data_IF_613589501605
#
_entry.id   IF_613589501605
#
_cell.length_a   1.000
_cell.length_b   1.000
_cell.length_c   1.000
_cell.angle_alpha   90.00
_cell.angle_beta   90.00
_cell.angle_gamma   90.00
#
_symmetry.space_group_name_H-M   'P 1'
#
loop_
_entity.id
_entity.type
_entity.pdbx_description
1 polymer ?
#
# COMPACT_ATOMS: atom_id res chain seq x y z
N UNK A 1 -25.41 4.48 -8.15
CA UNK A 1 -25.65 5.41 -6.93
C UNK A 1 -26.20 6.44 -7.02
N UNK A 2 -27.32 6.86 -6.35
CA UNK A 2 -27.61 8.53 -6.62
C UNK A 2 -26.83 9.81 -6.33
N UNK A 3 -26.86 10.34 -7.16
CA UNK A 3 -26.01 11.67 -6.97
C UNK A 3 -25.88 12.27 -5.92
N UNK A 4 -27.42 12.47 -4.96
CA UNK A 4 -26.85 12.86 -3.77
C UNK A 4 -26.22 11.84 -2.42
N UNK A 5 -26.25 10.96 -2.83
CA UNK A 5 -25.00 9.88 -1.75
C UNK A 5 -23.86 10.29 -2.34
N UNK A 6 -23.49 10.33 -3.58
CA UNK A 6 -22.30 10.60 -3.72
C UNK A 6 -21.43 11.66 -3.21
N UNK A 7 -22.65 13.09 -3.67
CA UNK A 7 -21.82 14.09 -2.93
C UNK A 7 -21.54 13.87 -1.40
N UNK A 8 -22.47 12.93 -0.45
CA UNK A 8 -22.65 13.07 0.89
C UNK A 8 -21.35 12.16 1.49
N UNK A 9 -21.14 11.14 0.61
CA UNK A 9 -19.40 10.59 0.79
C UNK A 9 -18.34 11.21 -0.14
N UNK A 10 -18.53 11.66 -0.91
CA UNK A 10 -16.80 12.44 -1.32
C UNK A 10 -16.89 13.51 -0.22
N UNK A 11 -18.10 14.57 0.25
CA UNK A 11 -17.15 15.46 1.85
C UNK A 11 -16.56 14.67 2.59
N UNK A 12 -16.71 13.29 3.03
CA UNK A 12 -15.90 13.15 4.11
C UNK A 12 -14.49 13.08 3.96
N UNK A 13 -13.73 12.35 2.61
CA UNK A 13 -12.34 12.28 2.21
C UNK A 13 -12.28 13.92 2.21
N UNK A 14 -12.82 15.32 1.37
CA UNK A 14 -12.64 16.56 1.21
C UNK A 14 -12.55 17.47 2.89
N UNK A 15 -13.35 17.20 3.00
CA UNK A 15 -13.74 17.70 4.32
C UNK A 15 -12.65 17.54 5.51
N UNK A 16 -12.13 15.78 5.70
CA UNK A 16 -11.55 15.35 6.84
C UNK A 16 -10.02 16.03 6.79
N UNK A 17 -9.53 15.79 5.44
CA UNK A 17 -8.38 16.00 4.96
C UNK A 17 -8.01 17.20 5.44
N UNK A 18 -9.02 18.54 5.11
CA UNK A 18 -8.19 19.50 4.99
C UNK A 18 -8.66 20.23 6.37
N UNK A 19 -9.43 19.03 7.31
CA UNK A 19 -9.66 19.25 8.78
C UNK A 19 -8.31 19.12 9.44
N UNK A 20 -8.31 17.84 9.04
CA UNK A 20 -6.64 17.04 10.08
C UNK A 20 -5.76 18.07 9.56
N UNK A 21 -5.42 18.38 8.55
CA UNK A 21 -4.30 19.52 7.92
C UNK A 21 -4.66 20.67 8.62
N UNK A 22 -5.66 21.81 8.59
CA UNK A 22 -6.21 22.70 9.39
C UNK A 22 -5.49 22.69 10.88
N UNK A 23 -6.09 21.86 11.29
CA UNK A 23 -5.44 21.34 12.78
C UNK A 23 -4.07 21.53 12.58
N UNK A 24 -3.01 20.53 11.88
CA UNK A 24 -1.74 21.14 12.18
C UNK A 24 -1.54 22.33 11.85
N UNK A 25 -1.92 23.22 10.83
CA UNK A 25 -1.66 24.54 10.47
C UNK A 25 -2.12 25.50 12.04
N UNK A 26 -3.04 25.26 12.67
CA UNK A 26 -3.79 26.10 13.78
C UNK A 26 -2.82 25.74 14.97
N UNK A 27 -2.33 24.52 15.09
CA UNK A 27 -0.89 23.99 16.34
C UNK A 27 0.29 24.63 15.94
N UNK A 28 0.70 24.95 14.51
CA UNK A 28 1.87 25.95 14.26
C UNK A 28 1.48 27.44 14.44
N UNK A 29 0.82 27.83 14.28
CA UNK A 29 -0.07 29.12 14.51
C UNK A 29 -0.21 29.36 16.29
N UNK A 30 0.03 28.54 17.35
CA UNK A 30 -0.22 28.91 18.60
C UNK A 30 1.04 28.71 19.07
N UNK A 31 2.21 27.93 18.43
CA UNK A 31 3.55 27.75 18.70
C UNK A 31 4.12 29.25 18.29
N UNK A 32 3.77 29.45 16.96
CA UNK A 32 4.32 31.02 16.41
C UNK A 32 4.55 32.31 17.57
N UNK A 33 2.88 32.12 18.41
CA UNK A 33 2.46 33.21 19.32
C UNK A 33 3.66 32.95 20.50
N UNK A 34 4.19 32.53 20.91
CA UNK A 34 5.24 32.14 21.83
C UNK A 34 6.76 31.61 22.19
N UNK A 35 6.64 31.05 20.70
CA UNK A 35 8.48 30.65 20.45
C UNK A 35 8.99 31.27 18.99
N UNK A 36 9.98 30.77 19.13
CA UNK A 36 11.12 31.63 17.58
C UNK A 36 10.43 30.95 16.86
N UNK A 37 10.60 31.42 15.55
CA UNK A 37 10.37 31.35 14.19
C UNK A 37 10.88 29.65 13.95
N UNK A 38 11.88 29.42 14.00
CA UNK A 38 12.67 28.44 13.70
C UNK A 38 11.69 27.18 14.45
N UNK A 39 11.98 27.71 16.06
CA UNK A 39 11.47 26.51 16.84
C UNK A 39 10.00 25.77 16.64
N UNK A 40 9.27 27.24 15.74
CA UNK A 40 7.78 26.89 15.28
C UNK A 40 8.13 25.52 14.22
N UNK A 41 8.17 26.36 12.92
CA UNK A 41 8.43 25.71 11.96
C UNK A 41 9.21 24.24 12.54
N UNK A 42 10.15 23.64 13.31
CA UNK A 42 10.34 22.58 13.28
C UNK A 42 9.15 21.86 14.09
N UNK A 43 8.65 22.48 14.72
CA UNK A 43 7.19 21.54 15.42
C UNK A 43 5.88 21.65 14.23
N UNK A 44 5.94 22.46 13.29
CA UNK A 44 5.12 22.12 11.82
C UNK A 44 5.62 20.77 11.52
N UNK A 45 6.65 20.53 11.14
CA UNK A 45 7.26 19.75 10.92
C UNK A 45 6.94 18.12 11.31
N UNK A 46 7.17 18.01 12.53
CA UNK A 46 6.77 17.22 13.66
C UNK A 46 5.10 17.20 13.55
N UNK A 47 4.43 18.03 14.19
CA UNK A 47 3.17 18.08 13.51
C UNK A 47 2.54 17.29 12.22
N UNK A 48 2.91 17.79 11.08
CA UNK A 48 2.74 17.15 10.07
C UNK A 48 3.36 15.40 9.91
N UNK A 49 4.75 15.06 10.32
CA UNK A 49 4.61 13.75 10.21
C UNK A 49 3.58 13.20 10.97
N UNK A 50 3.48 13.34 12.40
CA UNK A 50 2.65 13.13 13.08
C UNK A 50 0.65 12.94 12.40
N UNK A 51 0.41 14.04 11.94
CA UNK A 51 -0.80 13.52 10.88
C UNK A 51 -0.85 12.87 10.06
N UNK A 52 0.07 12.81 9.33
CA UNK A 52 0.45 11.42 7.93
C UNK A 52 0.57 10.20 8.42
N UNK A 53 1.23 10.11 9.74
CA UNK A 53 0.91 8.91 10.14
C UNK A 53 0.12 7.83 11.03
N UNK A 54 -0.99 8.91 12.04
CA UNK A 54 -2.05 8.87 12.75
C UNK A 54 -3.20 8.72 11.26
N UNK A 55 -3.03 8.98 10.47
CA UNK A 55 -3.77 9.43 8.93
C UNK A 55 -3.64 7.70 8.47
N UNK A 56 -2.95 7.09 8.56
CA UNK A 56 -2.72 5.83 8.55
C UNK A 56 -3.03 5.03 9.20
N UNK A 57 -3.21 5.21 10.56
CA UNK A 57 -3.67 4.16 11.39
C UNK A 57 -4.71 3.55 12.27
N UNK A 58 -5.68 4.53 11.46
CA UNK A 58 -7.06 4.30 12.01
C UNK A 58 -7.82 3.90 11.11
N UNK A 59 -9.22 3.65 11.59
CA UNK A 59 -10.07 3.19 10.29
C UNK A 59 -10.35 3.61 9.53
N UNK A 60 -10.13 5.11 9.12
CA UNK A 60 -10.25 6.09 7.80
C UNK A 60 -8.91 5.82 7.21
N UNK A 61 -8.17 4.81 7.66
CA UNK A 61 -7.10 5.14 6.86
C UNK A 61 -6.75 5.30 5.28
N UNK A 62 -6.31 6.24 4.61
CA UNK A 62 -5.97 6.73 3.36
C UNK A 62 -4.98 7.65 3.06
N UNK A 63 -3.62 6.87 3.10
CA UNK A 63 -2.55 7.28 3.63
C UNK A 63 -1.81 7.35 1.46
N UNK A 64 -3.07 7.87 0.75
CA UNK A 64 -2.53 8.19 -0.30
C UNK A 64 -1.67 9.31 -0.54
N UNK A 65 -2.42 10.09 -0.34
CA UNK A 65 -1.69 11.51 -0.40
C UNK A 65 -0.50 11.91 0.68
N UNK A 66 0.33 10.97 0.92
CA UNK A 66 1.37 11.36 2.13
C UNK A 66 2.53 11.95 0.99
N UNK A 67 3.19 13.01 1.40
CA UNK A 67 4.02 13.35 0.64
C UNK A 67 5.02 13.45 0.25
N UNK A 68 5.68 12.41 1.05
CA UNK A 68 6.76 11.69 0.35
C UNK A 68 6.37 10.67 -0.77
N UNK A 69 4.83 9.99 -1.24
CA UNK A 69 4.57 9.56 -2.18
C UNK A 69 4.54 10.17 -3.50
N UNK A 70 4.77 11.65 -3.31
CA UNK A 70 4.54 12.71 -4.68
C UNK A 70 6.13 12.18 -5.48
N UNK A 71 7.38 11.89 -5.03
CA UNK A 71 8.25 10.97 -5.59
C UNK A 71 8.65 9.79 -6.34
N UNK A 72 6.73 8.82 -6.09
CA UNK A 72 6.51 7.62 -6.80
C UNK A 72 7.12 7.73 -8.06
N UNK A 73 6.50 8.89 -8.91
CA UNK A 73 7.21 9.01 -10.47
C UNK A 73 8.75 9.21 -10.64
N UNK A 74 9.32 9.74 -9.85
CA UNK A 74 10.85 10.52 -10.12
C UNK A 74 11.50 9.40 -9.21
N UNK A 75 11.52 8.47 -9.07
CA UNK A 75 12.28 7.14 -8.70
C UNK A 75 13.50 7.21 -8.30
N UNK A 76 14.01 7.60 -9.72
CA UNK A 76 15.45 7.98 -9.39
C UNK A 76 16.07 8.51 -8.78
N UNK A 77 15.12 10.12 -7.92
CA UNK A 77 15.91 10.74 -6.78
C UNK A 77 15.66 10.23 -5.72
N UNK A 78 15.35 9.50 -5.44
CA UNK A 78 14.55 9.26 -4.08
C UNK A 78 15.60 7.97 -3.78
N UNK A 79 16.28 7.12 -4.54
CA UNK A 79 17.10 5.70 -4.12
C UNK A 79 17.42 5.77 -2.95
N UNK A 80 17.93 6.48 -1.78
CA UNK A 80 18.02 6.55 -0.32
C UNK A 80 16.57 6.42 0.56
N UNK A 81 15.23 6.38 0.04
CA UNK A 81 14.60 5.89 0.49
C UNK A 81 14.81 4.41 1.12
N UNK A 82 15.92 3.55 0.70
CA UNK A 82 15.53 2.07 1.39
C UNK A 82 16.10 2.17 2.65
N UNK A 83 17.05 3.58 3.10
CA UNK A 83 17.16 3.89 4.45
C UNK A 83 16.02 4.95 5.22
N UNK A 84 14.98 5.49 4.41
CA UNK A 84 14.21 6.66 5.00
C UNK A 84 13.27 5.98 5.45
N UNK A 85 12.92 5.14 4.06
CA UNK A 85 11.26 5.55 3.57
C UNK A 85 10.79 6.58 3.17
N UNK A 86 9.60 6.42 2.93
CA UNK A 86 8.59 7.25 2.25
C UNK A 86 8.73 8.61 3.13
N UNK A 87 8.69 8.55 4.34
CA UNK A 87 8.49 9.74 5.22
C UNK A 87 9.52 10.44 5.48
N UNK A 88 11.05 9.91 4.62
CA UNK A 88 11.97 10.61 4.79
C UNK A 88 12.28 12.04 3.90
N UNK A 89 11.30 11.44 2.26
CA UNK A 89 10.57 12.43 1.16
C UNK A 89 9.44 13.41 1.86
N UNK A 90 8.28 13.39 3.09
CA UNK A 90 7.91 14.00 3.77
C UNK A 90 8.66 15.06 3.87
N UNK A 91 10.26 14.92 5.02
CA UNK A 91 10.97 15.52 5.41
C UNK A 91 11.47 16.57 4.54
N UNK A 92 11.92 15.73 3.25
CA UNK A 92 13.01 16.38 2.93
C UNK A 92 12.14 17.74 1.54
N UNK A 93 10.70 17.35 1.30
CA UNK A 93 9.10 18.56 1.04
C UNK A 93 9.38 19.27 1.85
N UNK A 94 9.38 19.23 3.27
CA UNK A 94 9.25 20.13 4.34
C UNK A 94 10.34 21.18 4.17
N UNK A 95 11.49 20.72 4.58
CA UNK A 95 13.12 21.64 4.57
C UNK A 95 13.08 22.14 3.50
N UNK A 96 12.75 21.50 2.46
CA UNK A 96 13.26 22.84 0.99
C UNK A 96 12.21 23.78 0.93
N UNK A 97 10.95 23.25 1.06
CA UNK A 97 9.68 24.38 0.91
C UNK A 97 9.92 25.69 2.11
N UNK A 98 10.35 25.22 3.36
CA UNK A 98 10.42 26.25 4.62
C UNK A 98 11.47 26.69 4.45
N UNK A 99 13.09 25.99 3.67
CA UNK A 99 14.05 27.15 2.93
C UNK A 99 13.98 28.36 2.18
N UNK A 100 12.95 27.89 1.18
CA UNK A 100 12.45 28.98 0.19
C UNK A 100 11.78 29.82 0.96
N UNK A 101 10.70 29.72 1.28
CA UNK A 101 10.12 29.86 2.65
C UNK A 101 10.73 31.46 3.28
N UNK A 102 11.53 30.83 3.66
CA UNK A 102 12.52 31.95 4.74
C UNK A 102 12.83 32.81 3.61
N UNK A 103 13.55 32.50 2.72
CA UNK A 103 14.40 33.23 2.06
C UNK A 103 13.62 34.29 1.22
N UNK A 104 12.01 33.60 0.69
CA UNK A 104 11.02 35.22 -0.15
C UNK A 104 10.45 35.66 1.00
N UNK A 105 10.00 35.31 2.14
CA UNK A 105 10.16 36.08 3.43
C UNK A 105 11.25 37.29 3.71
N UNK A 106 12.54 36.93 3.56
CA UNK A 106 13.60 38.14 3.64
C UNK A 106 13.71 38.52 2.93
N UNK A 107 13.93 38.85 1.93
CA UNK A 107 13.94 39.45 -0.02
C UNK A 107 13.01 39.89 0.21
N UNK A 108 11.51 39.64 -0.06
CA UNK A 108 10.52 40.19 -0.28
C UNK A 108 9.84 40.94 0.77
N UNK A 109 9.63 40.72 1.92
CA UNK A 109 8.83 41.33 2.79
C UNK A 109 9.45 41.99 4.03
N UNK A 110 10.38 41.79 4.32
CA UNK A 110 11.15 42.47 5.22
C UNK A 110 12.75 43.07 4.30
N UNK A 111 12.40 43.23 2.84
CA UNK A 111 13.17 44.09 1.86
C UNK A 111 15.11 43.59 2.17
N UNK A 112 15.54 42.82 2.92
CA UNK A 112 16.55 43.01 3.44
C UNK A 112 17.24 42.17 1.91
N UNK A 113 18.27 42.86 1.52
CA UNK A 113 19.08 42.68 0.44
C UNK A 113 20.29 41.49 0.88
N UNK A 114 20.32 41.70 2.26
CA UNK A 114 21.90 40.46 2.77
C UNK A 114 20.97 39.21 3.02
N UNK A 115 20.23 38.49 2.01
CA UNK A 115 20.12 37.71 1.95
C UNK A 115 21.32 36.72 1.47
N UNK A 116 22.37 36.33 2.32
CA UNK A 116 23.50 36.25 1.99
C UNK A 116 23.36 34.96 1.01
N UNK A 117 24.21 34.67 -0.09
CA UNK A 117 24.63 33.76 -0.95
C UNK A 117 24.48 32.33 -0.28
N UNK A 118 24.96 32.43 0.84
CA UNK A 118 24.78 30.78 1.32
C UNK A 118 23.47 30.45 2.17
N UNK A 119 22.88 31.06 2.18
CA UNK A 119 21.04 30.48 2.44
C UNK A 119 20.67 30.45 1.19
N UNK A 120 20.81 30.94 0.08
CA UNK A 120 20.05 30.23 -0.92
C UNK A 120 21.43 29.00 -1.75
N UNK A 121 22.67 29.11 -1.33
CA UNK A 121 23.62 28.01 -1.74
C UNK A 121 23.11 26.95 -0.75
N UNK A 122 23.00 26.90 0.73
CA UNK A 122 22.32 26.35 1.17
C UNK A 122 20.97 25.59 0.87
N UNK A 123 19.59 26.29 0.67
CA UNK A 123 19.17 26.08 -0.23
C UNK A 123 19.02 24.79 -1.51
N UNK A 124 19.82 25.53 -2.19
CA UNK A 124 20.44 24.16 -3.10
C UNK A 124 21.07 23.20 -3.72
N UNK A 125 21.81 22.88 -1.92
CA UNK A 125 22.54 21.71 -1.84
C UNK A 125 21.36 20.79 -1.35
N UNK A 126 20.13 21.17 -0.28
CA UNK A 126 19.31 20.96 -0.14
C UNK A 126 18.72 19.97 -0.68
N UNK A 127 18.65 20.71 -2.03
CA UNK A 127 17.73 19.77 -3.02
C UNK A 127 19.19 19.28 -3.70
N UNK A 128 20.34 19.29 -4.35
CA UNK A 128 20.62 18.67 -4.96
C UNK A 128 21.72 17.69 -4.34
N UNK A 129 22.03 17.28 -2.80
CA UNK A 129 22.97 16.45 -2.57
C UNK A 129 22.55 15.34 -2.12
N UNK A 130 20.67 15.06 -1.62
CA UNK A 130 20.03 13.88 -1.49
C UNK A 130 19.94 13.30 -2.69
N UNK A 131 19.00 14.56 -3.80
CA UNK A 131 19.33 13.58 -5.48
C UNK A 131 20.45 13.56 -5.82
N UNK A 132 21.79 13.97 -5.76
CA UNK A 132 22.77 13.60 -6.24
C UNK A 132 23.00 12.32 -5.31
N UNK A 133 23.14 12.03 -4.57
CA UNK A 133 23.22 11.07 -3.90
C UNK A 133 22.49 9.66 -4.32
N UNK A 134 21.02 9.97 -4.68
CA UNK A 134 20.42 8.84 -4.66
C UNK A 134 20.56 8.38 -6.53
N UNK A 135 20.92 9.57 -7.62
CA UNK A 135 21.39 9.24 -8.58
C UNK A 135 22.80 8.41 -8.88
N UNK A 136 23.48 8.54 -8.10
CA UNK A 136 24.69 7.89 -8.04
C UNK A 136 24.41 6.43 -7.42
N UNK A 137 23.21 6.51 -6.61
CA UNK A 137 22.85 5.50 -5.87
C UNK A 137 21.64 4.05 -7.05
N UNK A 138 21.69 4.50 -8.10
CA UNK A 138 20.91 4.13 -9.11
C UNK A 138 21.57 3.86 -10.48
N UNK A 139 22.32 4.72 -10.84
CA UNK A 139 23.54 4.70 -11.90
C UNK A 139 24.46 3.47 -11.41
N UNK A 140 25.06 3.05 -9.73
CA UNK A 140 25.63 2.11 -9.60
C UNK A 140 25.35 0.86 -8.74
N UNK A 141 23.67 0.75 -9.02
CA UNK A 141 22.98 -0.44 -8.44
C UNK A 141 22.99 -1.61 -9.52
N UNK A 142 23.81 -2.56 -8.77
CA UNK A 142 23.36 -3.64 -9.86
C UNK A 142 22.89 -4.73 -9.34
N UNK A 143 21.96 -5.55 -10.03
CA UNK A 143 21.43 -6.79 -8.86
C UNK A 143 21.94 -7.92 -9.06
N UNK A 144 22.25 -8.66 -7.89
CA UNK A 144 22.57 -9.65 -7.24
C UNK A 144 21.78 -10.67 -8.55
N UNK A 145 22.73 -11.74 -9.59
CA UNK A 145 21.42 -12.64 -10.18
C UNK A 145 21.53 -13.92 -9.36
N UNK A 146 19.88 -13.84 -9.73
CA UNK A 146 19.32 -14.88 -8.84
C UNK A 146 17.96 -15.43 -9.62
N UNK A 147 18.16 -15.42 -10.90
CA UNK A 147 16.81 -15.59 -12.08
C UNK A 147 15.62 -16.66 -11.30
N UNK A 148 14.48 -15.86 -11.27
CA UNK A 148 13.39 -16.97 -11.26
C UNK A 148 12.51 -16.34 -12.08
N UNK A 149 11.47 -17.23 -13.24
CA UNK A 149 10.97 -16.85 -14.89
C UNK A 149 9.40 -17.05 -13.39
N UNK A 150 8.97 -15.89 -13.84
CA UNK A 150 7.51 -15.03 -13.12
C UNK A 150 6.63 -14.98 -14.39
N UNK A 151 5.21 -15.17 -14.22
CA UNK A 151 4.28 -14.65 -15.36
C UNK A 151 3.30 -14.23 -14.36
N UNK A 152 2.89 -13.02 -14.85
CA UNK A 152 1.73 -12.21 -14.78
C UNK A 152 0.06 -12.38 -15.35
N UNK A 153 -0.95 -12.59 -14.91
CA UNK A 153 -1.67 -12.63 -15.89
C UNK A 153 -3.33 -11.57 -15.18
N UNK A 154 -3.49 -10.62 -16.37
CA UNK A 154 -4.39 -9.40 -16.44
C UNK A 154 -5.22 -10.49 -17.01
N UNK A 155 -6.45 -10.91 -16.77
CA UNK A 155 -7.89 -11.35 -17.37
C UNK A 155 -8.85 -10.19 -17.90
N UNK A 156 -8.58 -9.03 -17.61
CA UNK A 156 -9.96 -7.90 -17.80
C UNK A 156 -10.92 -7.98 -17.73
N UNK A 157 -11.54 -8.84 -16.48
CA UNK A 157 -12.73 -9.08 -16.38
C UNK A 157 -13.16 -7.65 -15.13
N UNK A 158 -14.29 -7.37 -15.89
CA UNK A 158 -15.50 -6.12 -15.11
C UNK A 158 -15.32 -6.07 -13.94
N UNK A 159 -14.79 -5.89 -12.87
CA UNK A 159 -15.16 -5.88 -11.36
C UNK A 159 -16.92 -5.57 -11.59
N UNK A 160 -17.93 -4.87 -12.14
CA UNK A 160 -19.27 -4.43 -12.18
C UNK A 160 -19.98 -6.04 -13.19
N UNK A 161 -19.45 -6.67 -13.75
CA UNK A 161 -19.50 -7.86 -14.39
C UNK A 161 -19.06 -8.93 -14.01
N UNK A 162 -18.33 -8.81 -12.63
CA UNK A 162 -17.87 -10.26 -12.22
C UNK A 162 -18.31 -11.58 -12.28
N UNK A 163 -19.86 -11.13 -12.37
CA UNK A 163 -20.87 -12.26 -11.99
C UNK A 163 -21.77 -13.20 -12.91
N UNK A 164 -21.17 -12.06 -14.53
CA UNK A 164 -21.99 -12.49 -15.96
C UNK A 164 -21.34 -13.68 -16.24
N UNK A 165 -19.94 -14.22 -15.68
CA UNK A 165 -19.79 -15.19 -16.30
C UNK A 165 -19.20 -16.47 -15.23
N UNK A 166 -19.35 -17.51 -15.33
CA UNK A 166 -19.13 -18.88 -14.33
C UNK A 166 -17.51 -19.20 -14.06
N UNK A 167 -17.62 -19.15 -12.95
CA UNK A 167 -16.45 -18.98 -11.84
C UNK A 167 -15.06 -20.05 -13.10
N UNK A 168 -15.86 -21.57 -13.58
CA UNK A 168 -14.73 -22.43 -13.62
C UNK A 168 -14.46 -21.76 -15.65
N UNK A 169 -15.11 -20.92 -16.05
CA UNK A 169 -14.48 -20.24 -17.22
C UNK A 169 -13.97 -19.30 -17.12
N UNK A 170 -13.76 -18.18 -16.02
CA UNK A 170 -13.10 -17.50 -15.71
C UNK A 170 -11.72 -17.87 -15.03
N UNK A 171 -11.49 -19.04 -14.39
CA UNK A 171 -10.10 -19.64 -14.13
C UNK A 171 -10.09 -20.17 -15.44
N UNK A 172 -10.41 -20.90 -16.40
CA UNK A 172 -9.94 -21.12 -17.38
C UNK A 172 -9.56 -20.29 -18.26
N UNK A 173 -9.68 -19.35 -18.30
CA UNK A 173 -9.14 -18.11 -18.88
C UNK A 173 -7.94 -17.82 -18.66
N UNK A 174 -7.81 -17.61 -17.52
CA UNK A 174 -6.36 -17.37 -16.34
C UNK A 174 -5.79 -18.33 -16.80
N UNK A 175 -5.90 -19.68 -16.89
CA UNK A 175 -5.06 -21.00 -17.34
C UNK A 175 -4.74 -20.54 -18.88
N UNK A 176 -5.43 -20.26 -19.73
CA UNK A 176 -5.09 -19.88 -21.25
C UNK A 176 -4.05 -18.66 -21.39
N UNK A 177 -4.62 -17.48 -20.88
CA UNK A 177 -3.76 -16.75 -20.64
C UNK A 177 -2.51 -17.03 -19.74
N UNK A 178 -1.90 -17.41 -18.78
CA UNK A 178 -0.91 -18.00 -18.26
C UNK A 178 -0.10 -18.96 -19.28
N UNK A 179 -0.44 -20.03 -20.09
CA UNK A 179 -0.19 -20.49 -20.51
C UNK A 179 0.28 -20.23 -22.17
N UNK A 180 -0.14 -19.08 -22.82
CA UNK A 180 0.26 -18.33 -23.79
C UNK A 180 1.42 -17.45 -23.83
N UNK A 181 1.90 -17.57 -22.29
CA UNK A 181 3.42 -16.87 -22.34
C UNK A 181 4.58 -17.98 -21.38
N UNK A 182 3.92 -18.84 -20.41
CA UNK A 182 4.59 -19.58 -19.96
C UNK A 182 5.84 -20.60 -20.39
N UNK A 183 6.65 -20.97 -19.94
CA UNK A 183 7.40 -21.50 -20.13
C UNK A 183 7.92 -23.31 -19.33
N UNK A 184 8.42 -23.87 -19.71
CA UNK A 184 9.12 -25.24 -18.84
C UNK A 184 9.62 -24.90 -17.39
N UNK A 185 10.04 -23.89 -17.14
CA UNK A 185 10.88 -23.31 -16.20
C UNK A 185 9.87 -22.31 -14.83
N UNK A 186 8.69 -21.91 -15.59
CA UNK A 186 8.08 -21.54 -15.20
C UNK A 186 7.93 -21.32 -13.67
N UNK A 187 7.93 -20.92 -12.42
CA UNK A 187 8.39 -20.76 -11.22
C UNK A 187 6.72 -20.05 -10.64
N UNK A 188 6.38 -19.13 -11.22
CA UNK A 188 5.38 -18.69 -10.83
C UNK A 188 4.29 -17.99 -11.34
N UNK A 189 2.98 -18.08 -11.37
CA UNK A 189 2.17 -17.53 -12.03
C UNK A 189 1.29 -16.68 -10.78
N UNK A 190 0.94 -15.11 -11.33
CA UNK A 190 0.59 -14.46 -10.74
C UNK A 190 -0.66 -14.08 -11.22
N UNK A 191 -1.86 -14.36 -10.15
CA UNK A 191 -3.02 -14.06 -10.76
C UNK A 191 -3.75 -12.88 -9.70
N UNK A 192 -4.39 -11.91 -10.45
CA UNK A 192 -4.85 -11.13 -9.72
C UNK A 192 -6.14 -11.25 -8.56
N UNK A 193 -6.48 -9.46 -7.97
CA UNK A 193 -6.97 -9.95 -6.75
C UNK A 193 -8.80 -10.67 -6.88
N UNK A 194 -8.85 -11.55 -5.82
CA UNK A 194 -10.02 -11.88 -6.18
C UNK A 194 -10.42 -13.14 -7.46
N UNK A 195 -9.17 -13.26 -8.27
CA UNK A 195 -9.37 -13.69 -9.39
C UNK A 195 -9.96 -15.61 -9.51
N UNK A 196 -10.10 -15.72 -7.83
CA UNK A 196 -10.81 -17.41 -8.40
C UNK A 196 -11.92 -16.63 -7.30
N UNK A 197 -13.25 -16.16 -8.03
CA UNK A 197 -14.72 -15.40 -7.75
C UNK A 197 -15.16 -16.50 -7.13
N UNK A 198 -15.56 -17.26 -6.61
CA UNK A 198 -16.31 -18.18 -5.65
C UNK A 198 -17.39 -17.01 -4.50
N UNK A 199 -18.79 -17.58 -4.90
CA UNK A 199 -20.37 -17.14 -5.06
C UNK A 199 -19.82 -17.11 -3.00
N UNK A 200 -20.90 -15.81 -2.95
CA UNK A 200 -20.67 -15.46 -1.44
C UNK A 200 -21.20 -16.27 -1.01
N UNK A 201 -20.81 -17.18 0.03
CA UNK A 201 -19.72 -16.45 1.69
C UNK A 201 -17.77 -16.39 0.69
N UNK A 202 -18.06 -17.40 -0.50
CA UNK A 202 -16.55 -17.71 -0.44
C UNK A 202 -16.16 -19.14 -0.21
N UNK A 203 -14.82 -19.88 -0.35
CA UNK A 203 -14.69 -20.65 -0.80
C UNK A 203 -14.08 -21.08 0.91
N UNK A 204 -14.76 -22.46 1.71
CA UNK A 204 -14.50 -22.77 2.77
C UNK A 204 -13.16 -23.44 2.89
N UNK A 205 -11.77 -22.55 3.16
CA UNK A 205 -10.16 -23.01 3.46
C UNK A 205 -10.05 -24.60 4.26
N UNK A 206 -11.06 -25.25 4.41
CA UNK A 206 -11.10 -26.83 5.09
C UNK A 206 -10.82 -27.43 3.42
N UNK A 207 -11.99 -27.16 2.98
CA UNK A 207 -12.72 -27.86 2.03
C UNK A 207 -11.94 -27.35 0.20
N UNK A 208 -11.02 -26.47 0.23
CA UNK A 208 -10.55 -25.71 -0.88
C UNK A 208 -10.45 -26.66 -1.84
N UNK A 209 -9.51 -28.07 -1.33
CA UNK A 209 -8.93 -29.46 -1.99
C UNK A 209 -9.83 -30.04 -2.92
N UNK A 210 -11.41 -29.94 -2.51
CA UNK A 210 -12.47 -30.32 -3.31
C UNK A 210 -13.20 -29.28 -4.44
N UNK A 211 -12.85 -28.21 -4.07
CA UNK A 211 -13.19 -27.24 -5.11
C UNK A 211 -12.53 -27.37 -6.90
N UNK A 212 -13.34 -26.85 -7.57
CA UNK A 212 -13.27 -26.77 -9.01
C UNK A 212 -12.27 -26.62 -9.38
N UNK A 213 -12.41 -25.06 -8.75
CA UNK A 213 -11.16 -23.85 -9.09
C UNK A 213 -9.55 -24.69 -9.06
N UNK A 214 -9.61 -24.86 -7.49
CA UNK A 214 -8.46 -26.09 -7.36
C UNK A 214 -7.96 -27.38 -8.02
N UNK A 215 -9.29 -27.67 -8.15
CA UNK A 215 -9.04 -28.62 -9.23
C UNK A 215 -8.07 -28.83 -10.64
N UNK A 216 -9.21 -27.43 -11.15
CA UNK A 216 -8.61 -27.15 -12.82
C UNK A 216 -7.16 -26.16 -12.48
N UNK A 217 -6.36 -25.57 -11.59
CA UNK A 217 -5.20 -25.27 -11.00
C UNK A 217 -4.01 -26.32 -10.94
N UNK A 218 -4.68 -27.13 -10.40
CA UNK A 218 -4.06 -28.47 -10.01
C UNK A 218 -3.93 -29.55 -11.40
N UNK A 219 -4.56 -29.33 -12.10
CA UNK A 219 -4.41 -30.30 -13.37
C UNK A 219 -3.28 -29.21 -14.37
N UNK A 220 -3.52 -27.59 -14.79
CA UNK A 220 -3.15 -26.54 -15.10
C UNK A 220 -1.08 -27.18 -14.55
N UNK A 221 -1.18 -27.14 -13.34
CA UNK A 221 0.38 -27.05 -12.48
C UNK A 221 1.06 -28.67 -12.87
N UNK A 222 0.69 -29.61 -13.64
CA UNK A 222 1.14 -30.77 -14.00
C UNK A 222 2.25 -30.60 -15.19
N UNK A 223 1.91 -29.47 -16.16
CA UNK A 223 2.43 -29.17 -17.08
C UNK A 223 3.95 -28.49 -16.58
N UNK A 224 3.83 -27.82 -15.33
CA UNK A 224 5.09 -27.33 -14.61
C UNK A 224 6.05 -27.80 -13.05
N UNK A 225 6.71 -28.47 -13.40
CA UNK A 225 6.99 -29.17 -11.90
C UNK A 225 7.15 -28.33 -11.29
N UNK A 226 8.31 -27.34 -10.91
CA UNK A 226 7.94 -26.35 -9.75
C UNK A 226 6.91 -25.36 -9.86
N UNK A 227 6.05 -25.07 -10.69
CA UNK A 227 5.08 -24.17 -10.64
C UNK A 227 4.19 -23.87 -9.56
N UNK A 228 3.96 -22.72 -9.10
CA UNK A 228 3.07 -22.16 -8.21
C UNK A 228 1.99 -21.39 -9.01
N UNK A 229 0.52 -21.32 -8.49
CA UNK A 229 0.09 -20.03 -9.00
C UNK A 229 -0.22 -19.74 -7.36
N UNK A 230 0.26 -18.14 -7.15
CA UNK A 230 -0.47 -17.20 -5.94
C UNK A 230 -1.45 -16.55 -6.86
N UNK A 231 -2.78 -16.59 -6.21
CA UNK A 231 -3.73 -15.52 -6.24
C UNK A 231 -4.51 -15.11 -5.39
N UNK A 232 -5.75 -14.25 -5.70
CA UNK A 232 -5.84 -14.01 -5.28
C UNK A 232 -7.55 -14.70 -4.95
N UNK A 233 -7.91 -14.53 -4.02
CA UNK A 233 -9.41 -15.57 -3.39
C UNK A 233 -10.61 -14.78 -2.62
N UNK A 234 -11.86 -15.37 -2.63
CA UNK A 234 -12.47 -15.13 -1.75
C UNK A 234 -13.21 -16.41 -1.01
N UNK A 235 -12.08 -15.89 0.44
CA UNK A 235 -12.16 -17.60 1.35
C UNK A 235 -13.08 -17.14 2.56
N UNK A 236 -13.70 -18.32 3.26
CA UNK A 236 -14.14 -18.06 4.58
C UNK A 236 -13.26 -19.12 5.45
N UNK A 237 -13.73 -19.02 6.27
CA UNK A 237 -12.85 -19.44 7.80
C UNK A 237 -14.58 -19.50 8.48
N UNK A 238 -15.10 -21.40 9.06
CA UNK A 238 -16.02 -21.26 9.94
C UNK A 238 -15.29 -22.23 11.37
N UNK A 239 -16.53 -21.13 12.56
CA UNK A 239 -15.92 -21.65 13.92
C UNK A 239 -17.12 -21.80 14.46
N UNK A 240 -16.66 -22.71 15.66
CA UNK A 240 -18.03 -23.17 16.51
C UNK A 240 -18.41 -21.99 17.45
N UNK A 241 -17.66 -21.11 17.69
CA UNK A 241 -18.01 -19.51 18.68
C UNK A 241 -17.52 -18.80 18.03
N UNK A 242 -17.98 -17.19 18.61
CA UNK A 242 -17.43 -16.52 17.71
C UNK A 242 -16.42 -15.72 18.47
N UNK A 243 -15.65 -16.14 16.98
CA UNK A 243 -14.08 -15.62 17.37
C UNK A 243 -13.33 -14.14 16.67
N UNK A 244 -14.67 -13.62 16.13
CA UNK A 244 -14.14 -12.09 15.64
C UNK A 244 -15.31 -11.40 15.59
N UNK A 245 -14.66 -10.16 15.70
CA UNK A 245 -15.69 -8.82 15.38
C UNK A 245 -16.58 -8.89 13.90
N UNK A 246 -16.03 -9.51 12.84
CA UNK A 246 -16.16 -9.47 11.49
C UNK A 246 -17.08 -11.01 11.42
N UNK A 247 -17.15 -11.84 12.49
CA UNK A 247 -17.53 -13.13 12.06
C UNK A 247 -19.39 -12.86 12.19
N UNK A 248 -20.10 -13.79 11.49
CA UNK A 248 -21.25 -13.58 11.19
C UNK A 248 -21.56 -15.23 11.89
N UNK A 249 -22.73 -15.41 12.45
CA UNK A 249 -23.54 -16.53 12.66
C UNK A 249 -24.24 -16.84 11.29
N UNK A 250 -23.76 -18.44 11.36
CA UNK A 250 -25.13 -19.31 10.01
C UNK A 250 -26.82 -18.87 10.87
N UNK A 251 -27.64 -18.99 9.66
CA UNK A 251 -29.12 -19.04 10.04
C UNK A 251 -29.74 -20.08 10.62
N UNK A 252 -29.25 -21.28 10.38
CA UNK A 252 -29.71 -22.80 10.66
C UNK A 252 -28.91 -23.50 11.78
N UNK A 253 -27.32 -23.24 11.70
CA UNK A 253 -26.61 -23.50 12.46
C UNK A 253 -25.81 -22.87 13.75
N UNK A 254 -25.76 -23.65 15.12
CA UNK A 254 -24.72 -22.53 16.28
C UNK A 254 -23.42 -22.96 15.92
N UNK A 255 -23.20 -22.13 14.45
CA UNK A 255 -21.98 -22.00 13.90
C UNK A 255 -21.50 -20.35 13.41
N UNK A 256 -20.20 -20.32 13.05
CA UNK A 256 -20.00 -18.47 13.00
C UNK A 256 -18.71 -18.51 12.20
N UNK A 257 -19.20 -17.79 10.95
CA UNK A 257 -18.01 -17.68 9.98
C UNK A 257 -17.43 -16.08 9.67
N UNK A 258 -16.18 -16.49 9.43
CA UNK A 258 -15.31 -15.14 8.94
C UNK A 258 -15.34 -14.95 6.77
N UNK A 259 -15.21 -13.93 6.48
CA UNK A 259 -15.62 -13.90 5.33
C UNK A 259 -14.20 -13.42 4.76
N UNK A 260 -13.15 -13.40 3.79
CA UNK A 260 -11.76 -12.42 3.26
C UNK A 260 -12.04 -12.33 2.56
N UNK A 261 -11.26 -11.19 2.08
CA UNK A 261 -10.20 -11.09 1.11
C UNK A 261 -9.28 -11.36 1.26
N UNK A 262 -8.93 -12.54 0.35
CA UNK A 262 -7.42 -13.53 0.44
C UNK A 262 -6.74 -13.68 -0.67
N UNK A 263 -5.22 -13.98 -0.26
CA UNK A 263 -4.49 -14.52 -1.21
C UNK A 263 -4.89 -16.33 -0.95
N UNK A 264 -3.81 -16.72 -1.72
CA UNK A 264 -3.56 -18.36 -2.14
C UNK A 264 -3.22 -18.59 -2.81
N UNK A 265 -1.56 -19.72 -2.00
CA UNK A 265 -1.07 -20.42 -3.03
C UNK A 265 -1.40 -21.65 -3.21
N UNK A 266 -1.11 -22.16 -4.27
CA UNK A 266 -1.14 -23.82 -4.73
C UNK A 266 -0.06 -23.69 -5.48
N UNK A 267 0.37 -25.04 -5.41
CA UNK A 267 1.78 -26.36 -6.02
C UNK A 267 1.53 -27.26 -6.35
N UNK A 268 2.13 -28.41 -6.51
CA UNK A 268 2.28 -29.89 -7.32
C UNK A 268 1.53 -30.62 -6.20
N UNK A 269 2.45 -30.03 -4.43
CA UNK A 269 1.69 -30.57 -3.38
C UNK A 269 0.46 -30.45 -2.69
N UNK A 270 0.03 -31.26 -1.39
CA UNK A 270 -1.20 -31.17 -0.97
C UNK A 270 -1.08 -29.96 -0.16
N UNK A 271 -0.03 -29.07 -0.07
CA UNK A 271 0.00 -28.19 0.64
C UNK A 271 -0.42 -26.46 -0.17
N UNK A 272 -1.53 -26.12 0.96
CA UNK A 272 -2.15 -24.76 0.37
C UNK A 272 -1.92 -23.97 2.08
N UNK A 273 -1.75 -22.26 1.15
CA UNK A 273 -1.33 -21.44 2.20
C UNK A 273 -2.44 -20.44 1.88
N UNK A 274 -2.77 -19.65 2.76
CA UNK A 274 -3.59 -18.59 2.81
C UNK A 274 -3.31 -17.87 3.64
N UNK A 275 -3.29 -16.34 3.02
CA UNK A 275 -3.10 -14.60 3.34
C UNK A 275 -4.34 -13.93 3.48
N UNK A 276 -4.52 -13.95 4.54
CA UNK A 276 -5.80 -12.72 4.31
C UNK A 276 -5.61 -11.04 4.57
N UNK A 277 -6.16 -10.43 3.85
CA UNK A 277 -6.01 -8.93 3.58
C UNK A 277 -5.86 -8.46 5.18
N UNK A 278 -4.73 -7.82 5.31
CA UNK A 278 -4.78 -6.79 7.00
C UNK A 278 -5.50 -5.41 6.92
N UNK A 279 -4.50 -4.22 5.46
CA UNK A 279 -5.56 -3.47 5.28
C UNK A 279 -6.95 -3.56 4.42
N UNK A 280 -7.44 -3.14 4.90
CA UNK A 280 -9.06 -3.31 4.59
C UNK A 280 -9.44 -2.13 3.65
N UNK A 281 -10.10 -1.86 2.47
CA UNK A 281 -10.48 -0.52 2.53
C UNK A 281 -11.69 0.00 3.10
N UNK A 282 -11.60 1.22 3.50
CA UNK A 282 -12.87 1.71 4.36
C UNK A 282 -13.68 1.70 4.15
N UNK A 283 -15.17 1.31 4.44
CA UNK A 283 -16.45 1.86 3.68
C UNK A 283 -16.77 0.69 2.81
N UNK A 284 -15.61 -0.06 2.02
CA UNK A 284 -16.08 -1.16 1.06
C UNK A 284 -15.56 -2.56 1.82
N UNK A 285 -14.32 -2.47 2.35
CA UNK A 285 -14.50 -3.88 2.80
C UNK A 285 -14.98 -3.95 4.70
N UNK A 286 -14.23 -2.94 5.31
CA UNK A 286 -14.83 -3.00 6.49
C UNK A 286 -15.40 -2.09 6.84
N UNK A 287 -16.59 -2.17 7.69
CA UNK A 287 -17.52 -0.60 8.37
C UNK A 287 -16.70 -0.01 9.08
N UNK A 288 -16.45 1.68 9.34
CA UNK A 288 -15.18 2.39 9.86
C UNK A 288 -16.31 2.39 11.25
N UNK A 289 -15.06 2.27 12.03
CA UNK A 289 -15.93 2.70 13.91
C UNK A 289 -17.41 1.85 13.85
N UNK A 290 -17.11 0.61 14.63
CA UNK A 290 -18.24 -0.48 14.84
C UNK A 290 -19.08 0.42 15.55
N UNK A 291 -19.05 1.50 16.21
CA UNK A 291 -20.29 2.12 16.79
C UNK A 291 -21.03 3.07 16.19
N UNK A 292 -20.74 3.43 15.22
CA UNK A 292 -21.35 4.11 13.44
C UNK A 292 -22.09 3.26 12.65
N UNK A 293 -22.81 1.95 13.99
CA UNK A 293 -23.60 0.99 12.72
C UNK A 293 -24.43 1.66 12.05
N UNK A 294 -25.40 2.40 12.64
CA UNK A 294 -26.40 3.42 11.91
C UNK A 294 -26.20 3.89 10.45
N UNK A 295 -24.56 4.27 10.15
CA UNK A 295 -24.20 4.35 8.55
C UNK A 295 -24.08 3.06 8.14
N UNK A 296 -24.63 1.82 8.07
CA UNK A 296 -25.05 0.74 7.15
C UNK A 296 -25.31 0.93 6.07
N UNK A 297 -26.99 1.72 5.97
CA UNK A 297 -27.11 2.04 4.40
C UNK A 297 -26.31 2.96 3.81
N UNK A 298 -25.31 3.58 4.24
CA UNK A 298 -24.70 4.27 3.18
C UNK A 298 -23.47 4.12 2.93
N UNK A 299 -22.81 3.17 3.54
CA UNK A 299 -21.89 2.14 3.21
C UNK A 299 -22.10 1.02 2.20
N UNK A 300 -23.31 0.56 2.49
CA UNK A 300 -23.84 -0.49 1.01
C UNK A 300 -24.44 0.26 -0.33
N UNK A 301 -24.16 1.54 -0.45
CA UNK A 301 -23.93 2.29 -1.67
C UNK A 301 -22.69 2.25 -2.62
N UNK A 302 -21.82 1.83 -1.48
CA UNK A 302 -20.16 1.73 -2.59
C UNK A 302 -19.69 0.61 -2.80
N UNK A 303 -21.05 -0.47 -3.00
CA UNK A 303 -20.80 -2.00 -3.60
C UNK A 303 -19.72 -2.77 -2.75
N UNK A 304 -19.60 -2.86 -1.55
CA UNK A 304 -19.15 -3.82 -0.28
C UNK A 304 -20.05 -4.91 -0.21
N UNK A 305 -19.57 -5.71 0.87
CA UNK A 305 -20.36 -6.44 1.25
C UNK A 305 -21.36 -5.69 2.34
N UNK A 306 -22.58 -6.29 2.63
CA UNK A 306 -23.10 -5.81 4.07
C UNK A 306 -22.73 -6.26 5.00
N UNK A 307 -21.40 -6.73 5.32
CA UNK A 307 -20.93 -6.96 6.39
C UNK A 307 -19.46 -7.16 6.49
N UNK A 308 -18.41 -6.59 7.50
CA UNK A 308 -16.60 -6.52 7.23
C UNK A 308 -16.27 -8.03 6.90
N UNK A 309 -15.49 -7.68 6.21
CA UNK A 309 -14.36 -8.91 6.03
C UNK A 309 -13.12 -8.92 7.41
N UNK A 310 -12.85 -10.54 7.93
CA UNK A 310 -11.92 -10.32 8.64
C UNK A 310 -10.77 -10.28 8.08
N UNK A 311 -9.93 -10.02 9.13
CA UNK A 311 -8.32 -10.02 8.58
C UNK A 311 -7.09 -10.20 9.17
N UNK A 312 -6.18 -10.94 9.40
CA UNK A 312 -4.76 -10.78 9.38
C UNK A 312 -4.24 -9.65 10.49
N UNK A 313 -3.99 -9.76 11.88
CA UNK A 313 -3.05 -8.99 12.47
C UNK A 313 -1.52 -8.22 11.97
N UNK A 314 -1.19 -9.77 10.91
CA UNK A 314 0.55 -9.55 10.56
C UNK A 314 0.35 -10.06 9.46
N UNK A 315 1.39 -9.87 9.23
CA UNK A 315 1.93 -10.29 7.39
C UNK A 315 2.41 -12.09 7.41
N UNK A 316 2.30 -12.82 5.93
CA UNK A 316 2.47 -13.70 6.15
C UNK A 316 3.75 -14.23 4.86
N UNK A 317 4.58 -14.96 5.05
CA UNK A 317 5.29 -14.99 3.38
C UNK A 317 4.66 -15.88 2.81
N UNK A 318 4.53 -16.15 1.54
CA UNK A 318 4.11 -17.56 0.98
C UNK A 318 5.26 -18.13 0.69
N UNK A 319 5.65 -19.78 0.82
CA UNK A 319 6.67 -20.12 0.42
C UNK A 319 6.57 -21.19 -0.69
N UNK A 320 7.14 -21.51 -2.07
CA UNK A 320 6.76 -21.85 -3.27
C UNK A 320 8.17 -23.46 -2.34
N UNK A 321 7.32 -24.74 -3.02
CA UNK A 321 8.04 -26.01 -2.83
C UNK A 321 9.91 -25.73 -2.96
N UNK A 322 9.97 -25.03 -3.82
CA UNK A 322 11.87 -24.77 -4.82
C UNK A 322 12.40 -23.67 -2.89
N UNK A 323 11.78 -23.43 -1.99
CA UNK A 323 12.06 -22.69 -1.16
C UNK A 323 11.57 -21.03 -0.95
N UNK A 324 11.57 -20.59 -2.71
CA UNK A 324 11.39 -19.33 -3.09
C UNK A 324 9.98 -18.80 -2.12
N UNK A 325 10.35 -17.29 -1.90
CA UNK A 325 9.66 -16.91 -0.44
C UNK A 325 8.99 -15.65 -1.25
N UNK A 326 7.43 -15.22 -1.55
CA UNK A 326 6.58 -14.14 -2.15
C UNK A 326 6.05 -13.61 -1.06
N UNK A 327 6.37 -12.01 -1.46
CA UNK A 327 5.14 -11.24 -0.11
C UNK A 327 3.87 -11.20 -0.93
N UNK A 328 2.13 -11.82 -0.57
CA UNK A 328 1.09 -11.21 -0.85
C UNK A 328 0.59 -10.36 -0.82
N UNK A 329 0.82 -9.33 -1.37
CA UNK A 329 0.48 -7.98 -0.66
C UNK A 329 -0.83 -7.74 -1.42
N UNK A 330 -2.04 -7.43 -0.83
CA UNK A 330 -3.35 -7.06 -1.84
C UNK A 330 -3.90 -6.03 -1.66
N UNK A 331 -3.35 -5.27 -3.40
CA UNK A 331 -4.13 -4.25 -3.80
C UNK A 331 -3.77 -3.20 -2.67
N UNK A 332 -4.47 -2.49 -2.01
CA UNK A 332 -4.57 -0.68 -0.93
C UNK A 332 -3.02 -1.69 -0.17
N UNK A 333 -2.87 -2.72 0.45
CA UNK A 333 -2.06 -2.87 1.54
C UNK A 333 -0.60 -2.23 0.47
N UNK A 334 -0.09 -2.68 -0.49
CA UNK A 334 0.44 -2.06 -0.93
C UNK A 334 1.62 -0.46 -1.02
N UNK A 335 0.28 0.17 -0.55
CA UNK A 335 0.95 1.56 0.02
C UNK A 335 1.64 1.84 1.59
N UNK A 336 1.21 0.40 2.30
CA UNK A 336 1.90 0.63 3.50
C UNK A 336 3.02 0.46 3.59
N UNK A 337 4.41 1.33 3.43
CA UNK A 337 6.15 0.81 3.08
C UNK A 337 6.26 -0.34 4.32
N UNK A 338 5.94 0.46 5.74
CA UNK A 338 6.84 -0.62 7.45
C UNK A 338 5.93 -1.99 7.00
N UNK A 339 4.79 -1.92 6.66
CA UNK A 339 3.52 -3.41 6.29
C UNK A 339 4.58 -4.18 5.69
N UNK A 340 4.69 -3.80 4.56
CA UNK A 340 5.44 -4.48 3.18
C UNK A 340 6.30 -4.92 3.62
N UNK A 341 7.32 -4.09 4.61
CA UNK A 341 9.13 -4.48 4.82
C UNK A 341 8.71 -5.48 5.87
N UNK A 342 7.75 -6.00 6.95
CA UNK A 342 7.45 -7.09 7.22
C UNK A 342 7.24 -8.04 6.64
N UNK A 343 6.98 -8.38 5.70
CA UNK A 343 6.85 -9.67 5.03
C UNK A 343 8.63 -9.99 4.47
N UNK A 344 9.19 -8.75 4.04
CA UNK A 344 10.62 -9.13 4.05
C UNK A 344 11.61 -9.28 4.79
N UNK A 345 11.21 -8.93 5.89
CA UNK A 345 11.93 -9.27 7.13
C UNK A 345 11.39 -10.97 7.78
N UNK A 346 10.34 -11.30 7.19
CA UNK A 346 9.92 -12.67 7.43
C UNK A 346 10.35 -13.62 6.15
N UNK A 347 11.89 -13.01 5.39
CA UNK A 347 11.80 -14.24 4.40
C UNK A 347 11.57 -13.82 3.11
N UNK A 348 10.46 -12.93 2.62
CA UNK A 348 10.21 -12.60 1.13
C UNK A 348 11.39 -12.16 0.01
N UNK A 349 11.48 -12.78 -0.81
CA UNK A 349 13.11 -12.50 -1.91
C UNK A 349 11.73 -12.06 -2.95
N UNK A 350 10.34 -11.57 -3.20
CA UNK A 350 10.07 -10.61 -4.11
C UNK A 350 8.37 -10.32 -3.65
N UNK A 351 8.09 -9.05 -4.19
CA UNK A 351 6.39 -8.29 -3.85
C UNK A 351 5.86 -9.60 -4.93
N UNK A 352 4.96 -9.78 -4.45
CA UNK A 352 3.38 -10.12 -5.60
C UNK A 352 2.46 -9.04 -4.93
N UNK A 353 2.63 -7.81 -5.64
CA UNK A 353 1.09 -7.12 -5.60
C UNK A 353 -0.62 -7.83 -6.47
N UNK A 354 -1.57 -8.35 -5.82
CA UNK A 354 -2.39 -8.90 -6.44
C UNK A 354 -3.52 -7.78 -6.32
N UNK A 355 -4.22 -7.50 -7.43
CA UNK A 355 -5.07 -6.25 -7.47
C UNK A 355 -6.18 -6.18 -8.46
N UNK A 356 -7.11 -5.06 -7.58
CA UNK A 356 -8.57 -4.87 -8.85
C UNK A 356 -8.40 -3.36 -9.15
N UNK A 357 -7.81 -2.85 -10.00
CA UNK A 357 -7.52 -1.23 -10.08
C UNK A 357 -8.85 -0.94 -10.96
N UNK A 358 -9.99 -1.63 -11.53
CA UNK A 358 -10.86 -1.79 -12.06
C UNK A 358 -12.13 -0.28 -11.80
N UNK A 359 -12.11 -0.26 -10.14
CA UNK A 359 -13.00 0.70 -9.61
C UNK A 359 -12.34 2.05 -9.69
N UNK A 360 -11.32 2.61 -10.24
CA UNK A 360 -11.07 3.55 -10.43
C UNK A 360 -11.56 4.18 -12.16
N UNK A 361 -12.16 3.38 -12.49
CA UNK A 361 -12.07 3.84 -14.17
C UNK A 361 -10.39 4.21 -14.82
N UNK A 362 -11.25 5.28 -16.19
CA UNK A 362 -10.47 5.83 -16.46
C UNK A 362 -9.49 7.24 -15.93
N UNK A 363 -9.14 7.10 -14.72
CA UNK A 363 -8.72 7.99 -13.61
C UNK A 363 -7.17 7.87 -13.13
N UNK A 364 -6.34 8.59 -12.68
CA UNK A 364 -4.97 8.93 -12.15
C UNK A 364 -4.93 8.17 -11.16
N UNK A 365 -5.94 7.37 -10.50
CA UNK A 365 -5.71 6.58 -9.59
C UNK A 365 -4.87 5.42 -10.20
N UNK A 366 -5.29 4.49 -11.26
CA UNK A 366 -4.77 3.37 -11.28
C UNK A 366 -3.22 3.50 -11.99
N UNK A 367 -3.02 4.39 -12.31
CA UNK A 367 -1.34 5.48 -12.68
C UNK A 367 -0.51 5.10 -11.30
N UNK A 368 -1.34 5.90 -9.96
CA UNK A 368 -0.52 6.48 -8.87
C UNK A 368 -0.01 4.79 -8.31
N UNK A 369 -1.71 3.75 -8.10
CA UNK A 369 -1.29 2.89 -7.71
C UNK A 369 -0.31 2.45 -8.08
N UNK A 370 0.31 2.22 -9.21
CA UNK A 370 1.54 1.67 -9.77
C UNK A 370 2.66 2.28 -9.79
N UNK A 371 2.62 3.53 -9.91
CA UNK A 371 3.98 4.30 -9.08
C UNK A 371 3.90 3.96 -7.87
N UNK A 372 3.19 3.68 -6.68
CA UNK A 372 3.72 3.69 -5.94
C UNK A 372 4.04 2.22 -5.22
N UNK A 373 4.08 1.12 -6.05
CA UNK A 373 4.85 -0.07 -6.39
C UNK A 373 5.97 -0.19 -6.26
N UNK A 374 6.71 1.14 -6.81
CA UNK A 374 8.20 1.47 -7.08
C UNK A 374 8.72 1.48 -6.22
N UNK A 375 8.16 2.37 -5.10
CA UNK A 375 8.32 2.84 -3.76
C UNK A 375 8.85 1.89 -2.73
N UNK A 376 7.73 0.52 -2.68
CA UNK A 376 8.02 -0.39 -2.77
C UNK A 376 9.33 -0.97 -2.95
N UNK A 377 9.88 -1.37 -4.14
CA UNK A 377 10.94 -2.17 -4.68
C UNK A 377 12.15 -1.47 -4.32
N UNK A 378 11.88 0.19 -4.46
CA UNK A 378 13.54 0.53 -3.72
C UNK A 378 13.22 0.73 -2.03
N UNK A 379 12.40 0.71 -1.14
CA UNK A 379 12.43 0.41 0.34
C UNK A 379 13.20 -0.87 0.53
N UNK A 380 12.72 -1.89 0.04
CA UNK A 380 13.17 -3.07 0.13
C UNK A 380 14.11 -4.18 -0.97
N UNK A 381 14.37 -3.21 -1.63
CA UNK A 381 15.48 -3.77 -2.70
C UNK A 381 14.61 -5.21 -3.31
N UNK A 382 13.64 -5.46 -3.55
CA UNK A 382 12.74 -6.29 -4.14
C UNK A 382 12.01 -6.20 -5.26
N UNK A 383 12.31 -7.44 -6.18
CA UNK A 383 11.46 -6.99 -7.41
C UNK A 383 10.22 -7.17 -6.92
N UNK A 384 8.90 -6.29 -7.57
CA UNK A 384 7.83 -6.15 -7.55
C UNK A 384 7.20 -6.39 -8.60
N UNK A 385 6.12 -7.57 -9.01
CA UNK A 385 5.30 -8.42 -9.48
C UNK A 385 4.40 -8.20 -9.11
N UNK A 386 3.70 -7.03 -9.91
CA UNK A 386 2.18 -6.38 -9.85
C UNK A 386 1.02 -7.19 -10.97
N UNK A 387 0.21 -7.94 -10.45
CA UNK A 387 -1.05 -8.53 -11.26
C UNK A 387 -2.08 -8.07 -11.15
N UNK A 388 -2.83 -7.40 -11.83
CA UNK A 388 -3.81 -6.17 -11.98
C UNK A 388 -4.54 -6.75 -12.89
N UNK A 389 -6.79 -7.12 -12.07
CA UNK A 389 -7.65 -7.43 -13.06
C UNK A 389 -7.40 -7.03 -14.50
N UNK A 390 -8.14 -5.49 -14.37
CA UNK A 390 -8.44 -4.53 -14.99
C UNK A 390 -7.74 -2.93 -14.95
N UNK A 391 -6.43 -3.22 -14.04
CA UNK A 391 -5.18 -1.87 -14.38
C UNK A 391 -3.99 -2.28 -15.27
N UNK A 392 -3.14 -2.46 -14.60
CA UNK A 392 -1.83 -1.83 -15.24
C UNK A 392 -0.91 -3.24 -14.10
N UNK A 393 -0.75 -3.79 -15.19
CA UNK A 393 0.08 -5.04 -15.04
C UNK A 393 1.42 -5.39 -15.10
N UNK A 394 2.26 -5.24 -13.94
CA UNK A 394 3.98 -4.48 -14.34
C UNK A 394 5.07 -5.63 -13.68
N UNK A 395 6.33 -5.92 -14.21
CA UNK A 395 7.55 -6.08 -13.75
C UNK A 395 8.34 -4.84 -13.03
N UNK A 396 8.60 -4.61 -11.85
CA UNK A 396 9.52 -3.49 -11.23
C UNK A 396 10.49 -4.02 -10.77
N UNK A 397 11.99 -3.54 -11.53
CA UNK A 397 13.02 -4.25 -10.35
C UNK A 397 13.31 -3.52 -9.52
N UNK A 398 14.64 -3.68 -8.80
CA UNK A 398 15.02 -3.80 -7.31
C UNK A 398 15.26 -2.16 -7.24
N UNK A 399 15.51 -1.33 -8.18
CA UNK A 399 15.84 0.39 -8.32
C UNK A 399 14.54 1.11 -8.75
N UNK A 400 12.99 0.06 -8.94
CA UNK A 400 12.22 0.87 -9.13
C UNK A 400 11.42 1.28 -10.34
N UNK A 401 12.32 0.85 -11.78
CA UNK A 401 12.03 0.64 -12.90
C UNK A 401 10.97 -0.66 -13.44
N UNK A 402 9.95 0.03 -14.28
CA UNK A 402 9.17 -0.53 -14.96
C UNK A 402 9.78 -1.46 -16.12
N UNK A 403 10.16 -2.09 -15.77
CA UNK A 403 10.56 -3.69 -17.50
C UNK A 403 10.01 -4.26 -18.02
N UNK A 404 8.92 -4.28 -17.58
CA UNK A 404 7.83 -4.86 -18.47
C UNK A 404 6.03 -4.45 -17.49
N UNK A 405 5.11 -3.77 -18.70
CA UNK A 405 3.80 -3.59 -18.50
C UNK A 405 2.95 -4.08 -19.21
N UNK A 406 1.40 -4.43 -19.08
CA UNK A 406 0.33 -4.15 -20.08
C UNK A 406 -0.19 -2.95 -19.94
N UNK A 407 -1.12 -2.85 -20.95
CA UNK A 407 -2.12 -1.69 -21.20
C UNK A 407 -2.80 -1.66 -20.05
N UNK A 408 -3.75 -0.52 -19.90
CA UNK A 408 -5.05 -0.72 -19.02
C UNK A 408 -6.21 -1.24 -20.04
N UNK A 409 -6.88 -2.24 -19.16
CA UNK A 409 -8.24 -2.60 -19.55
C UNK A 409 -8.40 -3.29 -20.57
N UNK A 410 -7.30 -4.38 -21.15
CA UNK A 410 -7.00 -5.19 -21.88
C UNK A 410 -6.66 -6.47 -21.36
N UNK A 411 -6.86 -7.99 -21.96
CA UNK A 411 -6.26 -8.86 -21.14
C UNK A 411 -4.78 -8.93 -21.94
N UNK A 412 -3.72 -9.47 -21.25
CA UNK A 412 -2.36 -9.62 -20.89
C UNK A 412 -2.01 -10.81 -20.17
N UNK A 413 -0.80 -11.16 -20.92
CA UNK A 413 -0.24 -11.87 -20.14
C UNK A 413 1.56 -11.45 -19.91
N UNK A 414 2.04 -11.57 -19.44
CA UNK A 414 3.81 -10.83 -18.69
C UNK A 414 4.36 -11.89 -18.32
N UNK A 415 5.71 -11.74 -18.84
CA UNK A 415 6.91 -13.08 -18.25
C UNK A 415 8.05 -12.22 -18.07
N UNK A 416 8.56 -12.43 -16.80
CA UNK A 416 10.00 -11.68 -16.88
C UNK A 416 10.91 -12.42 -16.12
N UNK A 417 12.28 -13.15 -15.95
CA UNK A 417 13.09 -13.65 -15.29
C UNK A 417 13.32 -12.27 -14.31
N UNK A 418 12.86 -12.79 -12.62
CA UNK A 418 13.25 -11.74 -11.92
C UNK A 418 14.54 -11.84 -11.09
N UNK A 419 15.22 -10.84 -10.25
CA UNK A 419 16.60 -11.61 -9.75
C UNK A 419 15.94 -11.81 -8.20
N UNK A 420 15.70 -12.46 -7.82
CA UNK A 420 15.26 -12.71 -6.29
C UNK A 420 16.41 -12.06 -4.99
N UNK A 421 15.77 -11.36 -4.19
CA UNK A 421 17.09 -10.86 -3.12
C UNK A 421 16.68 -11.42 -2.06
N UNK A 422 17.46 -11.43 -0.92
CA UNK A 422 17.79 -11.96 0.32
C UNK A 422 17.75 -10.83 1.41
N UNK A 423 18.80 -9.85 0.62
CA UNK A 423 19.45 -8.87 1.48
C UNK A 423 18.13 -7.85 2.23
N UNK A 424 18.56 -7.11 3.56
CA UNK A 424 17.30 -6.17 4.34
C UNK A 424 18.47 -4.94 4.17
N UNK A 425 17.51 -4.12 3.74
CA UNK A 425 18.16 -2.47 3.70
C UNK A 425 17.71 -2.22 5.31
N UNK A 426 18.45 -0.79 4.96
CA UNK A 426 17.88 -0.11 6.44
C UNK A 426 16.75 0.05 6.85
N UNK A 427 15.91 0.44 6.05
CA UNK A 427 14.12 0.50 6.51
C UNK A 427 13.87 -0.46 6.63
N UNK A 428 13.85 -1.51 5.88
CA UNK A 428 13.31 -2.72 5.78
C UNK A 428 13.89 -3.06 7.50
N UNK A 429 14.83 -2.82 8.13
CA UNK A 429 15.41 -3.15 9.32
C UNK A 429 14.06 -2.28 10.61
N UNK A 430 14.29 -0.86 9.99
CA UNK A 430 13.99 -0.41 11.05
C UNK A 430 12.43 0.35 11.00
N UNK A 431 12.13 0.13 9.90
CA UNK A 431 10.42 0.36 9.70
C UNK A 431 10.31 1.97 9.78
N UNK A 432 9.20 2.51 9.88
CA UNK A 432 8.88 4.00 10.19
C UNK A 432 9.21 4.73 11.30
N UNK A 433 10.71 4.52 11.30
CA UNK A 433 11.35 5.35 12.11
C UNK A 433 11.35 6.78 12.65
N UNK A 434 11.30 7.68 11.17
CA UNK A 434 10.90 9.31 11.35
C UNK A 434 9.55 9.40 11.60
N UNK A 435 8.83 8.46 11.11
CA UNK A 435 7.34 9.04 11.34
C UNK A 435 6.99 8.67 12.97
N UNK A 436 7.63 7.91 13.78
CA UNK A 436 7.70 7.87 15.64
C UNK A 436 8.52 8.96 15.91
N UNK A 437 9.92 9.15 15.26
CA UNK A 437 10.15 10.65 15.49
C UNK A 437 9.67 12.00 15.50
N UNK A 438 8.83 12.09 14.56
CA UNK A 438 8.00 13.35 14.56
C UNK A 438 6.70 12.95 14.94
N UNK A 439 6.39 12.11 15.15
CA UNK A 439 4.79 11.55 16.04
C UNK A 439 5.70 12.27 18.12
N UNK A 440 6.96 11.42 18.64
CA UNK A 440 7.18 12.26 19.73
C UNK A 440 7.82 13.32 19.75
N UNK A 441 8.16 14.21 18.79
CA UNK A 441 8.61 15.44 18.52
C UNK A 441 7.21 16.32 18.70
N UNK A 442 6.11 16.11 17.79
CA UNK A 442 5.02 16.58 18.09
C UNK A 442 4.33 16.59 19.63
N UNK A 443 4.49 15.38 20.17
CA UNK A 443 4.21 15.06 21.96
C UNK A 443 4.82 16.54 22.35
N UNK A 444 6.20 16.13 22.26
CA UNK A 444 7.21 17.46 22.87
C UNK A 444 6.32 18.92 22.95
N UNK A 445 5.83 19.15 21.60
CA UNK A 445 5.82 20.55 20.99
C UNK A 445 4.16 20.35 21.79
N UNK A 446 3.60 19.31 21.59
CA UNK A 446 2.05 19.51 22.28
C UNK A 446 2.07 20.30 24.10
N UNK A 447 3.47 19.47 24.58
CA UNK A 447 3.18 19.53 25.83
C UNK A 447 3.92 21.23 26.04
N UNK A 448 4.62 21.54 25.12
CA UNK A 448 5.29 22.73 25.49
C UNK A 448 4.10 23.71 24.92
N UNK A 449 2.85 23.66 24.50
CA UNK A 449 1.90 24.45 24.44
C UNK A 449 1.07 24.31 25.29
N UNK A 450 0.41 23.37 25.97
CA UNK A 450 -0.10 23.21 27.38
C UNK A 450 0.35 23.53 28.68
N UNK A 451 1.56 23.91 28.57
CA UNK A 451 2.36 24.31 29.49
C UNK A 451 2.94 25.73 29.80
N UNK A 452 2.50 26.51 28.41
CA UNK A 452 2.39 27.73 28.26
C UNK A 452 0.74 28.15 29.02
N UNK A 453 -0.31 27.79 28.51
CA UNK A 453 -1.18 28.00 28.73
C UNK A 453 -2.03 27.79 29.97
N UNK A 454 -1.06 26.71 31.14
CA UNK A 454 -1.25 27.19 32.35
C UNK A 454 -0.20 28.22 33.05
N UNK A 455 0.51 28.87 32.93
CA UNK A 455 1.32 29.50 33.22
C UNK A 455 0.44 30.89 33.04
N UNK A 456 -0.39 31.58 34.46
CA UNK A 456 -0.80 32.80 34.25
C UNK A 456 0.31 33.57 33.85
N UNK A 457 -0.75 34.88 33.03
CA UNK A 457 -0.15 35.71 31.57
C UNK A 457 0.08 36.60 33.32
N UNK A 458 1.72 36.96 33.51
CA UNK A 458 2.62 38.01 34.09
C UNK A 458 2.55 39.10 33.15
N UNK A 459 1.35 39.51 33.34
CA UNK A 459 0.92 41.23 32.87
C UNK A 459 2.60 41.65 33.23
N UNK A 460 3.62 41.98 32.35
CA UNK A 460 4.84 43.13 32.22
C UNK A 460 3.80 44.04 32.06
N UNK A 461 4.04 44.95 33.33
CA UNK A 461 3.31 46.04 33.48
C UNK A 461 4.59 47.42 32.89
#
# INVERSE_FOLDING_TARGET
MPSYIAIFISLIPFALAALLIAIVFRLYYQLRKRYSTIASLIGLVCFWMAYEYIHQSWDLAFPWMTLGNGFASTHQLIQWYEYTGVYGGTVWIWLCNIALFLIICKQIIYKDRSVRRQHVFAFVALLVIPSGISLFQYFSYEENENPSNIVVVQPNIDPYAKWSMPVTQQVENLIQLSRSTAQTNTEFFIWPESAIPERPPGVNEEEIRSNNSYLQIRDFLKDYKNGNVLSGIESMVIYDSLESPSARKFIDVEKYYDVFNAAVLIDNSSRVQFYHKSKLVPGVEQLPFASLSFLKPLFAAFGGSTGSYGKQEEPSVFYAQSGIGAAPVICYESIWGDYVSKYVREGAQFIAIVTNDGWWGNTSGKSQHLDYAKLRAIETRRWVVRSANTGISAFINQRGDIVRQSEWWKPAALKTDINLNDSITFYTNTGDYLAYAGCFGAIIYCVLLIGTLLKPKTHIA
#
